data_IF_938130089483
#
_entry.id   IF_938130089483
#
_cell.length_a   1.000
_cell.length_b   1.000
_cell.length_c   1.000
_cell.angle_alpha   90.00
_cell.angle_beta   90.00
_cell.angle_gamma   90.00
#
_symmetry.space_group_name_H-M   'P 1'
#
loop_
_entity.id
_entity.type
_entity.pdbx_description
1 polymer ?
#
# COMPACT_ATOMS: atom_id res chain seq x y z
N UNK A 1 -21.81 23.40 -7.73
CA UNK A 1 -20.84 23.60 -6.90
C UNK A 1 -21.16 25.33 -6.45
N UNK A 2 -20.98 25.98 -7.62
CA UNK A 2 -21.13 27.73 -7.41
C UNK A 2 -22.40 28.11 -7.10
N UNK A 3 -23.41 27.14 -6.57
CA UNK A 3 -24.53 27.12 -5.58
C UNK A 3 -23.70 27.74 -3.92
N UNK A 4 -22.70 26.56 -4.29
CA UNK A 4 -22.37 26.31 -2.35
C UNK A 4 -21.85 28.00 -2.37
N UNK A 5 -21.38 28.18 -3.29
CA UNK A 5 -20.45 29.39 -2.69
C UNK A 5 -21.28 30.50 -2.56
N UNK A 6 -22.31 31.24 -3.16
CA UNK A 6 -23.30 32.08 -3.64
C UNK A 6 -23.71 31.90 -1.94
N UNK A 7 -24.40 30.72 -1.86
CA UNK A 7 -25.60 30.43 -0.87
C UNK A 7 -25.00 30.54 0.50
N UNK A 8 -23.55 30.34 0.69
CA UNK A 8 -23.13 29.94 2.15
C UNK A 8 -21.96 30.89 2.29
N UNK A 9 -21.84 31.85 1.48
CA UNK A 9 -20.56 32.89 1.72
C UNK A 9 -19.18 31.63 1.98
N UNK A 10 -19.32 31.04 1.23
CA UNK A 10 -17.98 29.53 1.05
C UNK A 10 -17.04 29.62 0.52
N UNK A 11 -16.39 29.38 0.18
CA UNK A 11 -14.85 29.19 -1.03
C UNK A 11 -14.77 27.63 -0.94
N UNK A 12 -14.83 26.57 -2.52
CA UNK A 12 -14.10 26.02 -2.30
C UNK A 12 -13.02 25.59 -3.47
N UNK A 13 -12.38 24.59 -3.24
CA UNK A 13 -11.05 23.85 -3.59
C UNK A 13 -11.56 22.07 -4.01
N UNK A 14 -11.37 21.95 -5.11
CA UNK A 14 -11.87 20.52 -5.36
C UNK A 14 -10.96 19.71 -6.17
N UNK A 15 -10.01 18.81 -5.62
CA UNK A 15 -8.70 18.21 -6.39
C UNK A 15 -8.98 16.81 -6.26
N UNK A 16 -8.80 16.30 -7.80
CA UNK A 16 -9.29 14.32 -7.94
C UNK A 16 -8.16 14.00 -7.88
N UNK A 17 -7.33 13.00 -7.51
CA UNK A 17 -6.70 11.82 -7.21
C UNK A 17 -7.33 10.22 -8.04
N UNK A 18 -6.43 10.07 -9.28
CA UNK A 18 -6.80 8.64 -9.24
C UNK A 18 -5.22 7.99 -9.41
N UNK A 19 -5.70 6.61 -8.31
CA UNK A 19 -5.02 5.81 -8.13
C UNK A 19 -5.26 4.48 -8.88
N UNK A 20 -4.14 4.09 -9.30
CA UNK A 20 -4.03 2.49 -10.34
C UNK A 20 -3.66 1.70 -9.50
N UNK A 21 -4.04 0.77 -8.28
CA UNK A 21 -3.64 0.33 -7.45
C UNK A 21 -3.81 -1.32 -7.83
N UNK A 22 -2.45 -2.57 -7.76
CA UNK A 22 -2.88 -3.97 -8.42
C UNK A 22 -4.50 -4.54 -7.81
N UNK A 23 -4.90 -4.18 -6.57
CA UNK A 23 -6.11 -4.35 -6.47
C UNK A 23 -7.69 -3.73 -7.17
N UNK A 24 -7.05 -2.34 -7.41
CA UNK A 24 -8.40 -1.86 -8.46
C UNK A 24 -8.04 -0.56 -8.33
N UNK A 25 -8.98 0.05 -9.14
CA UNK A 25 -9.45 1.63 -9.19
C UNK A 25 -9.69 2.10 -7.78
N UNK A 26 -8.86 3.61 -7.51
CA UNK A 26 -8.93 4.10 -6.17
C UNK A 26 -9.30 5.76 -6.88
N UNK A 27 -10.52 6.44 -6.64
CA UNK A 27 -10.79 7.71 -6.70
C UNK A 27 -11.10 8.35 -5.61
N UNK A 28 -10.22 9.24 -5.21
CA UNK A 28 -10.25 10.12 -4.21
C UNK A 28 -10.38 11.43 -4.77
N UNK A 29 -11.77 12.31 -4.09
CA UNK A 29 -12.16 13.48 -4.05
C UNK A 29 -12.37 14.22 -3.08
N UNK A 30 -10.64 15.02 -3.00
CA UNK A 30 -10.17 16.16 -1.97
C UNK A 30 -11.24 17.28 -2.02
N UNK A 31 -11.91 17.86 -0.84
CA UNK A 31 -12.99 19.07 -1.17
C UNK A 31 -12.06 19.80 -0.04
N UNK A 32 -11.93 20.96 0.06
CA UNK A 32 -11.43 21.94 0.92
C UNK A 32 -12.46 22.67 0.86
N UNK A 33 -13.40 23.64 2.22
CA UNK A 33 -13.84 24.21 2.40
C UNK A 33 -13.51 25.65 3.00
N UNK A 34 -13.80 26.45 2.77
CA UNK A 34 -13.07 27.52 3.67
C UNK A 34 -14.34 28.85 3.74
N UNK A 35 -14.67 28.41 5.02
CA UNK A 35 -16.40 29.26 5.75
C UNK A 35 -15.56 30.64 6.85
N UNK A 36 -16.42 31.61 6.69
CA UNK A 36 -16.04 32.92 7.47
C UNK A 36 -15.95 32.12 9.00
N UNK A 37 -15.17 32.73 9.34
CA UNK A 37 -14.79 32.82 11.31
C UNK A 37 -15.90 32.46 12.05
N UNK A 38 -17.08 33.37 11.86
CA UNK A 38 -18.55 33.31 12.68
C UNK A 38 -19.48 32.01 11.87
N UNK A 39 -19.37 31.42 11.33
CA UNK A 39 -20.24 30.20 10.54
C UNK A 39 -20.62 29.18 11.62
N UNK A 40 -21.67 29.53 11.65
CA UNK A 40 -22.54 28.55 12.64
C UNK A 40 -22.51 27.14 12.49
N UNK A 41 -22.68 26.54 13.33
CA UNK A 41 -23.00 24.83 13.24
C UNK A 41 -23.72 24.75 12.29
N UNK A 42 -24.71 24.91 11.97
CA UNK A 42 -25.57 24.79 11.38
C UNK A 42 -25.38 25.54 9.61
N UNK A 43 -24.62 26.38 9.31
CA UNK A 43 -24.13 26.41 8.47
C UNK A 43 -23.33 25.71 7.89
N UNK A 44 -22.33 25.45 8.93
CA UNK A 44 -21.33 24.32 8.41
C UNK A 44 -21.82 22.94 8.12
N UNK A 45 -22.66 22.47 8.44
CA UNK A 45 -23.43 21.22 8.53
C UNK A 45 -24.05 20.92 7.11
N UNK A 46 -24.77 21.94 7.22
CA UNK A 46 -25.34 22.28 5.76
C UNK A 46 -24.68 22.72 4.32
N UNK A 47 -23.43 23.00 4.47
CA UNK A 47 -22.52 23.01 3.47
C UNK A 47 -22.24 22.07 2.72
N UNK A 48 -21.76 21.19 4.41
CA UNK A 48 -20.74 19.64 4.14
C UNK A 48 -22.31 18.89 3.27
N UNK A 49 -23.58 19.24 3.73
CA UNK A 49 -23.97 18.27 3.16
C UNK A 49 -24.62 18.52 1.32
N UNK A 50 -24.46 20.43 1.11
CA UNK A 50 -24.42 20.06 -0.52
C UNK A 50 -23.00 19.76 -1.11
N UNK A 51 -21.81 19.70 -0.61
CA UNK A 51 -21.00 19.19 -0.88
C UNK A 51 -21.14 17.55 -1.09
N UNK A 52 -21.53 16.82 0.20
CA UNK A 52 -21.95 15.43 -0.29
C UNK A 52 -22.53 14.98 -1.42
N UNK A 53 -24.06 15.75 -1.73
CA UNK A 53 -24.27 15.54 -3.01
C UNK A 53 -24.20 15.79 -4.13
N UNK A 54 -22.83 16.74 -4.67
CA UNK A 54 -22.60 17.03 -5.44
C UNK A 54 -21.33 16.12 -5.57
N UNK A 55 -20.43 15.35 -4.82
CA UNK A 55 -19.94 14.16 -4.52
C UNK A 55 -20.57 13.11 -4.83
N UNK A 56 -21.69 12.78 -4.24
CA UNK A 56 -22.43 11.29 -4.97
C UNK A 56 -22.86 11.35 -6.97
N UNK A 57 -23.28 12.97 -7.19
CA UNK A 57 -23.18 12.95 -8.76
C UNK A 57 -21.86 12.92 -9.53
N UNK A 58 -21.03 13.24 -8.96
CA UNK A 58 -19.73 12.90 -8.96
C UNK A 58 -19.41 11.77 -9.36
N UNK A 59 -20.15 10.77 -8.03
CA UNK A 59 -19.37 9.48 -8.06
C UNK A 59 -19.99 8.16 -9.37
N UNK A 60 -21.42 9.12 -9.57
CA UNK A 60 -22.39 8.16 -10.17
C UNK A 60 -21.72 8.08 -11.86
N UNK A 61 -20.66 9.60 -11.94
CA UNK A 61 -20.54 9.88 -13.63
C UNK A 61 -19.42 8.84 -13.75
N UNK A 62 -18.37 8.72 -12.31
CA UNK A 62 -17.32 7.50 -12.76
C UNK A 62 -17.59 6.26 -12.70
N UNK A 63 -18.79 5.67 -11.95
CA UNK A 63 -19.34 4.46 -12.05
C UNK A 63 -19.55 4.02 -13.58
N UNK A 64 -19.71 5.03 -14.25
CA UNK A 64 -21.00 4.96 -15.73
C UNK A 64 -19.18 4.21 -16.84
N UNK A 65 -18.56 4.26 -16.07
CA UNK A 65 -16.93 4.48 -17.19
C UNK A 65 -16.13 2.92 -16.29
N UNK A 66 -16.29 2.70 -15.59
CA UNK A 66 -15.06 1.58 -14.69
C UNK A 66 -15.93 -0.07 -15.29
N UNK A 67 -15.18 -0.53 -15.84
CA UNK A 67 -15.39 -2.26 -15.77
C UNK A 67 -14.49 -3.15 -14.73
N UNK A 68 -13.69 -2.61 -14.11
CA UNK A 68 -12.63 -2.74 -12.91
C UNK A 68 -13.47 -2.58 -11.30
N UNK A 69 -13.06 -3.49 -10.77
CA UNK A 69 -12.84 -3.01 -9.13
C UNK A 69 -12.81 -1.78 -9.00
N UNK A 70 -12.95 -1.45 -8.33
CA UNK A 70 -13.04 0.40 -7.67
C UNK A 70 -13.78 0.64 -6.49
N UNK A 71 -12.88 1.63 -5.91
CA UNK A 71 -13.09 2.86 -4.65
C UNK A 71 -13.67 4.27 -5.09
N UNK A 72 -14.61 4.67 -4.26
CA UNK A 72 -14.63 6.01 -4.26
C UNK A 72 -14.56 6.50 -3.17
N UNK A 73 -14.02 7.88 -2.81
CA UNK A 73 -13.70 8.06 -1.81
C UNK A 73 -14.04 9.60 -1.51
N UNK A 74 -14.47 10.31 -0.80
CA UNK A 74 -14.73 11.84 -0.39
C UNK A 74 -13.80 11.74 0.85
N UNK A 75 -12.80 13.06 0.75
CA UNK A 75 -12.21 13.63 2.03
C UNK A 75 -12.55 14.88 1.51
N UNK A 76 -13.18 15.57 3.36
CA UNK A 76 -13.36 16.66 3.13
C UNK A 76 -12.71 17.34 3.85
N UNK A 77 -12.40 18.65 3.85
CA UNK A 77 -11.28 19.90 5.14
C UNK A 77 -12.34 21.12 4.56
N UNK A 78 -12.52 21.47 6.38
CA UNK A 78 -13.30 22.36 6.77
C UNK A 78 -12.66 23.34 7.47
N UNK A 79 -12.49 24.61 6.81
CA UNK A 79 -11.23 25.37 7.43
C UNK A 79 -12.28 26.73 8.14
N UNK A 80 -11.60 27.60 9.04
CA UNK A 80 -12.49 28.88 9.17
C UNK A 80 -11.35 29.61 9.19
N UNK A 81 -12.11 30.83 7.79
CA UNK A 81 -11.12 31.93 7.66
C UNK A 81 -11.86 33.27 8.65
N UNK A 82 -10.76 33.97 8.67
CA UNK A 82 -10.79 35.72 9.13
C UNK A 82 -10.05 36.59 8.26
N UNK A 83 -11.30 36.87 7.50
CA UNK A 83 -11.52 37.92 6.61
C UNK A 83 -11.51 39.11 6.93
N UNK A 84 -11.14 39.61 8.10
CA UNK A 84 -11.33 40.96 8.82
C UNK A 84 -9.80 41.60 9.10
N UNK A 85 -8.45 41.12 8.17
CA UNK A 85 -7.71 41.45 8.77
C UNK A 85 -6.42 42.03 7.23
N UNK A 86 -7.01 42.48 6.36
CA UNK A 86 -6.64 42.58 5.24
C UNK A 86 -5.83 44.08 5.46
N UNK A 87 -5.43 44.94 6.55
CA UNK A 87 -5.28 46.28 7.44
C UNK A 87 -3.92 46.07 8.11
N UNK A 88 -3.12 45.36 8.29
CA UNK A 88 -2.23 45.03 9.17
C UNK A 88 -0.95 45.03 8.03
N UNK A 89 -0.33 45.84 7.97
CA UNK A 89 1.56 45.49 7.21
C UNK A 89 2.58 45.39 8.38
N UNK A 90 2.70 44.46 7.65
CA UNK A 90 4.15 43.74 8.66
C UNK A 90 4.43 42.60 8.92
N UNK A 91 3.80 41.82 8.71
CA UNK A 91 3.76 40.43 9.39
C UNK A 91 3.99 39.13 8.10
N UNK A 92 5.11 38.52 7.80
CA UNK A 92 5.38 37.53 7.24
C UNK A 92 4.28 36.27 7.03
N UNK A 93 4.06 36.05 5.54
CA UNK A 93 2.59 35.63 4.71
C UNK A 93 2.05 34.31 5.66
N UNK A 94 3.82 33.72 6.33
CA UNK A 94 3.07 32.65 7.26
C UNK A 94 2.05 32.64 8.27
N UNK A 95 1.98 33.70 8.78
CA UNK A 95 1.38 34.31 10.11
C UNK A 95 -0.19 34.68 9.79
N UNK A 96 -0.77 35.44 8.41
CA UNK A 96 -1.48 35.99 7.95
C UNK A 96 -2.62 34.97 8.44
N UNK A 97 -2.57 33.98 8.37
CA UNK A 97 -4.33 33.14 8.23
C UNK A 97 -3.90 32.35 9.69
N UNK A 98 -4.34 32.76 10.62
CA UNK A 98 -5.17 31.67 11.51
C UNK A 98 -6.40 30.73 10.82
N UNK A 99 -5.51 29.76 10.21
CA UNK A 99 -6.97 28.79 9.44
C UNK A 99 -7.25 27.77 10.85
N UNK A 100 -8.37 27.76 11.06
CA UNK A 100 -8.68 27.12 12.03
C UNK A 100 -9.35 25.78 11.43
N UNK A 101 -8.84 24.74 11.34
CA UNK A 101 -9.33 23.73 10.60
C UNK A 101 -9.90 22.85 11.17
N UNK A 102 -11.80 22.76 11.21
CA UNK A 102 -12.97 22.20 12.12
C UNK A 102 -12.88 20.36 12.04
N UNK A 103 -12.57 19.89 13.48
CA UNK A 103 -12.57 18.68 13.62
C UNK A 103 -13.46 17.94 13.44
N UNK A 104 -13.89 17.01 12.30
CA UNK A 104 -15.44 16.45 12.01
C UNK A 104 -15.48 15.25 11.83
N UNK A 105 -16.53 14.10 12.28
CA UNK A 105 -16.61 12.69 11.76
C UNK A 105 -17.65 12.56 11.12
N UNK A 106 -17.90 11.41 9.77
CA UNK A 106 -19.28 10.81 9.44
C UNK A 106 -18.88 9.66 10.15
N UNK A 107 -19.89 9.71 11.31
CA UNK A 107 -20.41 8.37 11.82
C UNK A 107 -21.66 7.55 10.51
N UNK A 108 -21.65 6.34 10.73
CA UNK A 108 -22.83 5.49 10.21
C UNK A 108 -24.43 6.04 10.44
N UNK A 109 -24.23 7.02 11.62
CA UNK A 109 -25.63 7.86 12.01
C UNK A 109 -25.93 9.08 10.78
N UNK A 110 -24.70 9.50 10.48
CA UNK A 110 -24.51 10.74 9.72
C UNK A 110 -25.00 9.90 7.89
N UNK A 111 -24.98 8.55 7.66
CA UNK A 111 -25.19 8.14 6.58
C UNK A 111 -26.56 8.04 6.43
N UNK A 112 -27.13 7.22 7.54
CA UNK A 112 -28.79 6.92 7.68
C UNK A 112 -29.33 7.93 7.68
N UNK A 113 -29.61 9.04 8.40
CA UNK A 113 -30.24 10.12 8.45
C UNK A 113 -30.05 10.88 7.31
N UNK A 114 -28.73 11.44 6.54
CA UNK A 114 -28.42 12.76 5.91
C UNK A 114 -28.29 12.65 4.37
N UNK A 115 -28.10 10.92 4.54
CA UNK A 115 -27.51 9.98 3.33
C UNK A 115 -28.37 8.91 2.72
N UNK A 116 -29.43 9.11 2.06
CA UNK A 116 -30.41 8.10 1.59
C UNK A 116 -29.91 8.40 -0.15
N UNK A 117 -28.82 7.34 0.09
CA UNK A 117 -27.75 7.42 -1.39
C UNK A 117 -28.59 6.10 -2.05
N UNK A 118 -29.15 5.73 -3.13
CA UNK A 118 -30.00 4.60 -3.66
C UNK A 118 -29.53 3.28 -3.23
N UNK A 119 -30.03 2.76 -2.43
CA UNK A 119 -29.72 1.69 -1.70
C UNK A 119 -29.95 0.17 -2.81
N UNK A 120 -30.19 0.69 -4.28
CA UNK A 120 -29.97 -0.30 -4.90
C UNK A 120 -28.68 -0.70 -5.74
N UNK A 121 -28.20 0.02 -5.83
CA UNK A 121 -26.40 -0.30 -6.49
C UNK A 121 -25.93 -0.89 -5.42
N UNK A 122 -25.95 -2.15 -5.05
CA UNK A 122 -24.82 -3.12 -5.12
C UNK A 122 -23.60 -2.87 -4.87
N UNK A 123 -22.98 -1.97 -5.92
CA UNK A 123 -21.65 -2.17 -6.40
C UNK A 123 -20.44 -1.61 -5.84
N UNK A 124 -20.97 0.12 -5.98
CA UNK A 124 -19.78 0.98 -5.36
C UNK A 124 -20.67 2.01 -4.55
N UNK A 125 -20.02 2.38 -3.33
CA UNK A 125 -20.93 3.04 -2.36
C UNK A 125 -19.84 4.07 -2.24
N UNK A 126 -20.47 5.53 -2.16
CA UNK A 126 -19.22 6.60 -2.24
C UNK A 126 -19.00 6.41 -0.45
N UNK A 127 -17.57 6.39 -0.22
CA UNK A 127 -16.99 6.44 1.07
C UNK A 127 -16.86 7.84 1.73
N UNK A 128 -17.08 8.17 2.64
CA UNK A 128 -16.88 9.66 3.33
C UNK A 128 -16.16 9.91 4.28
N UNK A 129 -14.81 10.50 4.30
CA UNK A 129 -14.02 10.57 5.56
C UNK A 129 -13.70 12.24 5.94
N UNK A 130 -13.35 12.15 7.32
CA UNK A 130 -12.78 13.98 7.43
C UNK A 130 -11.38 13.70 7.19
N UNK A 131 -11.04 15.04 6.64
CA UNK A 131 -9.13 15.57 6.65
C UNK A 131 -8.41 14.49 7.74
N UNK A 132 -9.03 14.46 8.97
CA UNK A 132 -8.21 14.02 10.21
C UNK A 132 -8.49 12.68 10.08
N UNK A 133 -9.58 11.85 10.09
CA UNK A 133 -9.89 10.40 9.99
C UNK A 133 -8.73 9.91 8.99
N UNK A 134 -9.14 10.22 7.72
CA UNK A 134 -8.35 10.22 6.50
C UNK A 134 -6.68 9.83 6.28
N UNK A 135 -5.68 10.88 7.14
CA UNK A 135 -5.08 10.75 7.29
C UNK A 135 -4.24 9.85 8.67
N UNK A 136 -5.35 9.73 9.39
CA UNK A 136 -5.26 8.93 10.89
C UNK A 136 -5.29 7.12 10.64
N UNK A 137 -6.18 6.96 9.36
CA UNK A 137 -6.55 5.97 8.91
C UNK A 137 -5.28 5.23 8.16
N UNK A 138 -5.12 6.11 7.22
CA UNK A 138 -3.47 5.95 5.98
C UNK A 138 -2.03 5.77 7.44
N UNK A 139 -1.92 6.54 7.87
CA UNK A 139 -0.79 6.30 8.79
C UNK A 139 -0.96 4.97 9.71
N UNK A 140 -2.09 4.53 10.27
CA UNK A 140 -2.41 3.64 10.87
C UNK A 140 -1.92 2.03 9.36
N UNK A 141 -2.47 1.94 8.22
CA UNK A 141 -2.63 1.11 7.84
C UNK A 141 -1.41 0.82 6.96
N UNK A 142 -0.42 2.15 6.67
CA UNK A 142 0.78 2.15 5.84
C UNK A 142 1.51 1.70 5.02
N UNK A 143 0.19 0.96 4.22
CA UNK A 143 -0.01 0.25 2.99
C UNK A 143 -1.02 0.31 1.92
N UNK A 144 -1.32 0.40 0.74
CA UNK A 144 -2.00 0.67 -0.38
C UNK A 144 -2.73 -0.56 -0.34
N UNK A 145 -1.86 -1.80 0.08
CA UNK A 145 -2.54 -2.85 0.07
C UNK A 145 -3.65 -2.96 1.29
N UNK A 146 -3.65 -2.14 2.30
CA UNK A 146 -4.07 -2.73 3.47
C UNK A 146 -5.07 -1.58 3.46
N UNK A 147 -4.83 -0.29 2.75
CA UNK A 147 -6.01 0.66 2.68
C UNK A 147 -7.01 -0.28 1.65
N UNK A 148 -6.93 -0.73 0.36
CA UNK A 148 -7.95 -1.26 -0.11
C UNK A 148 -8.51 -2.15 0.26
N UNK A 149 -8.13 -2.84 1.17
CA UNK A 149 -8.87 -4.20 2.22
C UNK A 149 -9.29 -3.35 3.43
N UNK A 150 -9.15 -2.50 3.61
CA UNK A 150 -9.64 -1.43 4.94
C UNK A 150 -10.82 -0.81 4.16
N UNK A 151 -11.07 -0.41 2.90
CA UNK A 151 -12.19 -0.11 2.59
C UNK A 151 -13.11 -1.18 2.07
N UNK A 152 -12.79 -2.23 1.51
CA UNK A 152 -13.84 -3.38 1.61
C UNK A 152 -14.33 -3.45 3.45
N UNK A 153 -13.81 -3.56 4.10
CA UNK A 153 -14.08 -3.49 5.32
C UNK A 153 -14.87 -2.39 5.90
N UNK A 154 -15.18 -1.19 5.31
CA UNK A 154 -15.64 0.32 5.70
C UNK A 154 -16.75 -0.18 4.89
N UNK A 155 -16.66 -0.53 3.89
CA UNK A 155 -18.14 -0.56 3.62
C UNK A 155 -18.87 -1.55 3.34
N UNK A 156 -18.45 -3.03 3.82
CA UNK A 156 -19.25 -3.70 4.96
C UNK A 156 -19.58 -3.35 6.03
N UNK A 157 -19.20 -2.29 6.96
CA UNK A 157 -19.23 -2.30 8.15
C UNK A 157 -20.47 -0.68 8.38
N UNK A 158 -20.47 -0.49 7.21
CA UNK A 158 -21.76 0.49 6.76
C UNK A 158 -23.07 -0.08 6.42
N UNK A 159 -23.04 -1.02 5.49
CA UNK A 159 -23.71 -1.87 5.54
C UNK A 159 -24.63 -2.48 6.82
N UNK A 160 -23.62 -3.32 7.31
CA UNK A 160 -24.16 -3.73 8.59
C UNK A 160 -24.94 -2.79 9.69
N UNK A 161 -24.34 -1.85 9.56
CA UNK A 161 -24.79 -0.51 10.31
C UNK A 161 -25.71 -0.47 10.48
N UNK A 162 -26.16 -0.19 8.88
CA UNK A 162 -27.33 0.58 8.10
C UNK A 162 -28.91 -0.28 8.07
N UNK A 163 -28.20 -1.96 8.39
CA UNK A 163 -28.89 -3.03 8.34
C UNK A 163 -29.50 -2.95 10.17
N UNK A 164 -29.17 -2.28 10.42
CA UNK A 164 -29.50 -2.37 11.88
C UNK A 164 -29.12 -4.04 12.73
N UNK A 165 -27.76 -4.52 12.02
CA UNK A 165 -27.61 -6.21 11.92
C UNK A 165 -25.79 -5.72 13.91
N UNK A 166 -25.53 -4.41 13.51
CA UNK A 166 -24.26 -4.57 14.55
C UNK A 166 -24.59 -2.64 14.80
N UNK A 167 -24.29 -2.78 16.29
CA UNK A 167 -23.84 -0.97 16.39
C UNK A 167 -23.03 -0.71 15.87
N UNK A 168 -23.32 0.72 15.47
CA UNK A 168 -22.24 1.28 14.76
C UNK A 168 -20.99 1.49 15.63
N UNK A 169 -19.61 1.34 15.16
CA UNK A 169 -18.83 1.96 15.75
C UNK A 169 -18.45 3.41 15.71
N UNK A 170 -18.32 4.07 16.88
CA UNK A 170 -18.26 5.14 16.79
C UNK A 170 -17.33 6.03 16.43
N UNK A 171 -16.00 5.50 16.44
CA UNK A 171 -15.15 6.26 15.60
C UNK A 171 -14.31 5.60 14.42
N UNK A 172 -13.97 6.15 13.39
CA UNK A 172 -13.14 5.67 12.38
C UNK A 172 -11.81 5.19 13.12
N UNK A 173 -11.00 5.99 14.01
CA UNK A 173 -10.10 4.93 14.61
C UNK A 173 -10.09 4.08 15.52
N UNK A 174 -11.09 3.78 15.66
CA UNK A 174 -11.42 2.40 16.39
C UNK A 174 -11.64 1.51 15.47
N UNK A 175 -12.41 1.93 14.23
CA UNK A 175 -12.77 1.01 13.23
C UNK A 175 -11.43 0.17 12.25
N UNK A 176 -10.19 1.88 11.91
CA UNK A 176 -8.77 1.00 11.88
C UNK A 176 -8.26 0.13 13.24
N UNK A 177 -8.67 0.32 13.77
CA UNK A 177 -7.42 -0.71 15.19
C UNK A 177 -8.53 -1.55 15.17
N UNK A 178 -9.57 -2.14 15.29
CA UNK A 178 -10.52 -3.32 14.88
C UNK A 178 -9.94 -3.69 13.92
N UNK A 179 -9.94 -3.72 12.66
CA UNK A 179 -9.49 -3.88 11.76
C UNK A 179 -8.01 -4.95 11.50
N UNK A 180 -7.46 -3.59 11.92
CA UNK A 180 -5.94 -4.36 11.96
C UNK A 180 -5.33 -5.13 13.07
N UNK A 181 -6.54 -5.60 13.71
CA UNK A 181 -6.31 -6.70 14.78
C UNK A 181 -6.89 -7.95 14.87
N UNK A 182 -7.60 -7.82 13.51
CA UNK A 182 -8.32 -9.19 13.37
C UNK A 182 -7.52 -10.02 12.30
N UNK A 183 -7.58 -11.68 12.85
CA UNK A 183 -6.89 -12.54 11.47
C UNK A 183 -7.33 -12.30 10.37
N UNK A 184 -8.45 -12.43 10.07
CA UNK A 184 -8.79 -11.56 8.32
C UNK A 184 -7.54 -11.03 7.90
N UNK A 185 -6.69 -10.04 8.21
CA UNK A 185 -5.49 -9.44 7.97
C UNK A 185 -4.29 -10.25 7.58
N UNK A 186 -4.31 -11.88 7.50
CA UNK A 186 -3.22 -12.47 7.18
C UNK A 186 -4.21 -13.44 6.13
N UNK A 187 -5.49 -13.28 5.60
CA UNK A 187 -6.19 -14.30 4.54
C UNK A 187 -5.48 -13.98 3.35
N UNK A 188 -4.97 -13.01 2.68
CA UNK A 188 -4.35 -13.15 1.21
C UNK A 188 -3.14 -13.77 1.51
N UNK A 189 -2.33 -13.53 2.44
CA UNK A 189 -0.96 -14.37 2.58
C UNK A 189 -1.02 -15.83 2.94
N UNK A 190 -1.95 -16.07 4.00
CA UNK A 190 -2.25 -17.67 3.67
C UNK A 190 -2.44 -18.33 2.14
N UNK A 191 -3.58 -17.64 1.61
CA UNK A 191 -3.70 -17.79 0.80
C UNK A 191 -2.76 -17.91 -0.35
N UNK A 192 -1.82 -17.53 -0.56
CA UNK A 192 -0.47 -17.24 -1.20
C UNK A 192 -0.04 -18.01 -0.68
N UNK A 193 0.51 -18.17 0.44
CA UNK A 193 1.40 -19.49 1.42
C UNK A 193 1.41 -20.85 0.60
N UNK A 194 -0.43 -21.00 0.38
CA UNK A 194 -1.10 -21.89 0.24
C UNK A 194 -0.59 -22.63 -1.27
N UNK A 195 -0.86 -21.66 -2.07
CA UNK A 195 -0.36 -21.93 -3.56
C UNK A 195 1.20 -22.03 -3.62
N UNK A 196 1.76 -21.37 -3.22
CA UNK A 196 3.68 -21.71 -3.13
C UNK A 196 3.94 -23.08 -3.02
N UNK A 197 2.76 -23.44 -1.79
CA UNK A 197 3.15 -25.13 -1.33
C UNK A 197 2.96 -25.76 -2.46
N UNK A 198 1.90 -25.84 -3.05
CA UNK A 198 1.33 -26.53 -4.18
C UNK A 198 2.02 -26.05 -5.55
N UNK A 199 2.63 -24.90 -5.59
CA UNK A 199 3.65 -25.33 -6.58
C UNK A 199 4.98 -25.29 -6.24
N UNK A 200 5.12 -26.52 -5.13
CA UNK A 200 6.73 -26.91 -4.40
C UNK A 200 7.48 -25.20 -4.27
N UNK A 201 7.08 -24.03 -4.36
CA UNK A 201 8.09 -23.43 -4.37
C UNK A 201 8.69 -23.09 -2.55
N UNK A 202 7.82 -23.57 -1.71
CA UNK A 202 7.88 -23.56 -0.39
C UNK A 202 7.60 -24.96 0.28
N UNK A 203 8.02 -25.79 1.25
CA UNK A 203 7.60 -27.43 1.58
C UNK A 203 6.29 -27.14 2.63
N UNK A 204 6.50 -26.03 3.38
CA UNK A 204 5.88 -26.08 4.50
C UNK A 204 5.71 -24.57 4.77
N UNK A 205 4.00 -24.54 5.64
CA UNK A 205 4.01 -23.08 6.14
C UNK A 205 4.79 -22.08 6.49
N UNK A 206 4.85 -20.63 6.31
CA UNK A 206 5.41 -19.68 6.35
C UNK A 206 5.60 -19.73 8.42
N UNK A 207 6.48 -19.89 8.89
CA UNK A 207 6.26 -20.07 10.51
C UNK A 207 5.71 -18.76 11.08
N UNK A 208 6.44 -18.19 10.76
CA UNK A 208 5.73 -16.64 11.17
C UNK A 208 4.62 -16.11 11.04
N UNK A 209 3.73 -16.37 9.50
CA UNK A 209 2.57 -16.45 9.16
C UNK A 209 1.84 -17.06 10.06
N UNK A 210 2.07 -17.79 10.45
CA UNK A 210 0.71 -18.79 11.51
C UNK A 210 1.27 -18.78 12.97
N UNK A 211 2.25 -18.33 13.25
CA UNK A 211 2.33 -17.81 14.56
C UNK A 211 1.90 -16.90 15.02
N UNK A 212 2.05 -15.69 14.11
CA UNK A 212 1.31 -14.40 14.10
C UNK A 212 0.02 -14.44 13.94
N UNK A 213 -1.23 -15.46 13.17
CA UNK A 213 -2.16 -15.59 12.39
C UNK A 213 -3.20 -16.43 13.75
N UNK A 214 -1.96 -17.01 14.79
CA UNK A 214 -2.70 -17.64 16.12
C UNK A 214 -2.80 -16.66 16.85
N UNK A 215 -1.38 -15.60 16.85
CA UNK A 215 -1.66 -14.51 18.25
C UNK A 215 -2.56 -13.96 18.15
N UNK A 216 -2.78 -13.42 16.89
CA UNK A 216 -3.89 -12.52 16.98
C UNK A 216 -5.44 -13.33 16.78
N UNK A 217 -5.32 -14.63 16.48
CA UNK A 217 -6.86 -15.02 17.03
C UNK A 217 -7.15 -15.37 18.54
N UNK A 218 -6.25 -16.00 18.97
CA UNK A 218 -6.20 -15.73 20.79
C UNK A 218 -6.14 -14.36 21.13
N UNK A 219 -6.34 -13.74 20.80
CA UNK A 219 -5.87 -11.78 21.43
C UNK A 219 -4.47 -11.86 22.16
N UNK A 220 -3.40 -12.83 22.25
CA UNK A 220 -2.84 -12.85 23.15
C UNK A 220 -1.21 -11.57 23.13
N UNK A 221 -0.79 -11.37 23.83
CA UNK A 221 0.19 -10.43 23.95
C UNK A 221 0.71 -10.20 23.01
N UNK A 222 1.25 -11.55 22.58
CA UNK A 222 2.36 -11.77 21.32
C UNK A 222 1.55 -10.94 19.87
N UNK A 223 0.19 -10.79 19.73
CA UNK A 223 -0.21 -10.20 18.71
C UNK A 223 0.23 -8.65 18.99
N UNK A 224 0.08 -7.58 20.12
CA UNK A 224 0.39 -6.16 19.90
C UNK A 224 2.04 -6.12 19.21
N UNK A 225 2.97 -6.94 20.00
CA UNK A 225 4.31 -7.37 19.44
C UNK A 225 4.39 -7.80 18.24
N UNK A 226 3.69 -8.62 17.54
CA UNK A 226 3.57 -8.93 16.20
C UNK A 226 2.99 -7.58 15.51
N UNK A 227 2.09 -6.73 15.89
CA UNK A 227 1.24 -5.55 15.24
C UNK A 227 2.78 -4.46 15.14
N UNK A 228 3.12 -4.17 16.06
CA UNK A 228 4.31 -3.49 16.43
C UNK A 228 5.64 -3.37 14.81
N UNK A 229 6.14 -5.23 14.85
CA UNK A 229 7.02 -5.89 14.03
C UNK A 229 6.49 -5.22 12.61
N UNK A 230 4.96 -5.48 12.35
CA UNK A 230 4.68 -5.54 11.12
C UNK A 230 4.30 -4.10 10.23
N UNK A 231 4.47 -3.06 11.41
CA UNK A 231 4.32 -1.58 11.12
C UNK A 231 5.99 -0.67 11.12
N UNK A 232 6.91 -1.55 12.10
CA UNK A 232 7.99 -0.86 11.45
C UNK A 232 8.58 -1.61 10.77
N UNK A 233 8.25 -2.88 10.06
CA UNK A 233 8.70 -3.20 8.80
C UNK A 233 8.16 -2.73 7.66
N UNK A 234 6.80 -2.24 7.85
CA UNK A 234 6.12 -1.54 6.64
C UNK A 234 7.05 -0.28 6.62
N UNK A 235 7.08 0.28 7.58
CA UNK A 235 7.73 2.05 7.61
C UNK A 235 9.43 1.51 6.97
N UNK A 236 10.10 0.88 7.34
CA UNK A 236 11.36 0.52 7.12
C UNK A 236 11.48 0.78 5.30
N UNK A 237 11.01 -0.46 5.44
CA UNK A 237 10.09 -0.82 3.70
C UNK A 237 10.14 0.47 2.60
N UNK A 238 9.37 1.17 3.44
CA UNK A 238 8.82 2.36 2.85
C UNK A 238 10.18 3.43 2.55
N UNK A 239 11.05 3.95 3.57
CA UNK A 239 12.13 3.96 3.19
C UNK A 239 13.79 3.44 2.24
N UNK A 240 13.35 2.12 2.39
CA UNK A 240 13.98 1.21 1.12
C UNK A 240 13.33 1.63 0.26
N UNK A 241 12.31 1.41 -0.17
CA UNK A 241 11.68 1.45 -1.42
C UNK A 241 12.11 3.01 -1.80
N UNK A 242 11.67 4.30 -0.86
CA UNK A 242 12.00 5.56 -1.37
C UNK A 242 13.42 5.45 -2.01
N UNK A 243 14.52 5.35 -1.30
CA UNK A 243 15.95 5.46 -1.53
C UNK A 243 16.09 4.71 -2.99
N UNK A 244 15.52 3.07 -3.10
CA UNK A 244 15.99 1.94 -4.34
C UNK A 244 15.43 3.23 -5.60
N UNK A 245 14.37 4.10 -5.48
CA UNK A 245 13.33 4.87 -6.40
C UNK A 245 14.14 6.28 -6.72
N UNK A 246 14.73 7.01 -5.63
CA UNK A 246 15.32 8.13 -5.92
C UNK A 246 16.68 7.72 -6.63
N UNK A 247 17.43 6.76 -6.31
CA UNK A 247 19.09 5.95 -6.58
C UNK A 247 18.70 6.09 -8.06
N UNK A 248 17.64 5.30 -8.47
CA UNK A 248 16.82 4.91 -9.82
C UNK A 248 17.00 5.78 -10.72
N UNK A 249 16.41 7.14 -10.28
CA UNK A 249 15.97 8.25 -11.24
C UNK A 249 17.10 8.96 -11.43
N UNK A 250 18.20 8.81 -10.37
CA UNK A 250 19.40 9.71 -10.60
C UNK A 250 20.23 9.14 -11.85
N UNK A 251 20.12 8.07 -11.62
CA UNK A 251 21.33 7.21 -12.83
C UNK A 251 20.67 7.52 -14.13
N UNK A 252 18.95 7.91 -14.47
CA UNK A 252 18.14 7.82 -15.89
C UNK A 252 18.39 9.26 -16.69
N UNK A 253 18.74 9.83 -15.53
CA UNK A 253 18.74 11.62 -16.60
C UNK A 253 19.75 11.58 -17.20
N UNK A 254 20.25 11.22 -17.70
CA UNK A 254 21.28 11.07 -18.79
C UNK A 254 21.30 10.66 -20.51
N UNK A 255 20.33 9.76 -20.48
CA UNK A 255 19.78 8.85 -21.77
C UNK A 255 18.78 9.64 -22.77
N UNK A 256 18.55 9.83 -23.18
CA UNK A 256 17.85 10.43 -24.24
C UNK A 256 16.47 9.27 -24.91
N UNK A 257 15.74 9.11 -23.92
CA UNK A 257 14.67 7.67 -24.14
C UNK A 257 13.79 8.32 -23.50
N UNK A 258 13.01 9.14 -23.14
CA UNK A 258 12.25 9.93 -22.03
C UNK A 258 10.77 9.58 -22.19
N UNK A 259 10.19 8.67 -23.25
CA UNK A 259 8.66 8.90 -23.08
C UNK A 259 8.43 7.41 -22.55
N UNK A 260 8.75 6.38 -23.24
CA UNK A 260 8.85 4.62 -23.15
C UNK A 260 9.31 4.18 -21.61
N UNK A 261 10.51 4.64 -21.04
CA UNK A 261 10.91 4.54 -19.83
C UNK A 261 10.52 4.86 -18.57
N UNK A 262 10.03 6.30 -18.90
CA UNK A 262 8.82 6.87 -18.16
C UNK A 262 7.96 5.92 -17.41
N UNK A 263 7.21 5.10 -18.13
CA UNK A 263 5.70 4.11 -17.90
C UNK A 263 6.52 2.90 -17.30
N UNK A 264 7.73 1.88 -17.55
CA UNK A 264 8.47 1.32 -17.20
C UNK A 264 8.82 1.54 -15.70
N UNK A 265 9.57 2.31 -15.33
CA UNK A 265 10.10 2.87 -14.02
C UNK A 265 8.43 3.02 -13.40
N UNK A 266 7.34 3.92 -13.69
CA UNK A 266 6.42 4.23 -12.67
C UNK A 266 5.98 2.64 -12.60
N UNK A 267 5.79 1.96 -13.31
CA UNK A 267 5.09 0.28 -13.01
C UNK A 267 5.94 -0.82 -11.92
N UNK A 268 7.47 -0.74 -11.82
CA UNK A 268 8.24 -1.71 -11.25
C UNK A 268 8.14 -0.29 -9.42
N UNK A 269 8.43 0.40 -9.84
CA UNK A 269 7.75 1.16 -8.64
C UNK A 269 6.98 1.18 -7.40
N UNK A 270 5.52 0.76 -8.80
CA UNK A 270 4.71 0.55 -7.92
C UNK A 270 4.61 -0.60 -7.26
N UNK A 271 5.15 -2.04 -8.01
CA UNK A 271 5.30 -2.74 -7.41
C UNK A 271 6.06 -3.11 -5.92
N UNK A 272 7.18 -2.25 -6.30
CA UNK A 272 8.12 -1.91 -4.62
C UNK A 272 6.47 -2.07 -3.26
N UNK A 273 5.63 -0.50 -3.98
CA UNK A 273 5.48 0.08 -2.64
C UNK A 273 3.76 -0.61 -2.37
N UNK A 274 3.22 -1.76 -3.56
CA UNK A 274 2.13 -2.09 -3.56
C UNK A 274 2.33 -3.49 -2.83
N UNK A 275 3.21 -3.95 -1.56
CA UNK A 275 3.58 -4.76 -1.07
C UNK A 275 3.17 -4.76 0.64
N UNK A 276 2.34 -6.32 0.92
CA UNK A 276 1.42 -6.01 1.90
C UNK A 276 2.36 -5.75 3.52
N UNK A 277 1.68 -5.32 4.53
CA UNK A 277 2.36 -5.68 5.50
C UNK A 277 2.84 -6.50 6.38
N UNK A 278 2.83 -8.18 5.52
CA UNK A 278 3.16 -9.53 5.66
C UNK A 278 4.47 -9.10 4.67
N UNK A 279 4.52 -9.39 3.71
CA UNK A 279 5.89 -9.69 2.56
C UNK A 279 6.39 -8.35 2.95
N UNK A 280 6.22 -7.09 3.59
CA UNK A 280 6.96 -6.30 3.85
C UNK A 280 7.91 -6.85 5.09
N UNK A 281 7.26 -7.74 5.94
CA UNK A 281 8.00 -8.07 7.13
C UNK A 281 8.29 -8.98 7.47
N UNK A 282 8.28 -9.88 6.36
CA UNK A 282 9.28 -10.94 5.76
C UNK A 282 10.44 -10.53 4.96
N UNK A 283 10.44 -9.51 3.77
CA UNK A 283 11.39 -8.94 3.27
C UNK A 283 12.36 -8.36 4.72
N UNK A 284 11.47 -7.51 5.18
CA UNK A 284 12.93 -6.67 6.23
C UNK A 284 13.55 -7.83 7.07
N UNK A 285 12.60 -8.56 7.23
CA UNK A 285 12.84 -9.55 8.52
C UNK A 285 14.04 -10.16 8.03
N UNK A 286 14.19 -10.91 6.82
CA UNK A 286 15.86 -11.63 6.01
C UNK A 286 16.71 -10.21 5.58
N UNK A 287 16.69 -8.98 5.80
CA UNK A 287 17.79 -8.02 5.82
C UNK A 287 18.40 -8.35 7.01
N UNK A 288 17.29 -7.76 8.15
CA UNK A 288 17.69 -8.29 9.77
C UNK A 288 18.31 -9.38 10.06
N UNK A 289 18.30 -10.27 9.63
CA UNK A 289 19.00 -11.42 9.92
C UNK A 289 20.20 -11.70 9.37
N UNK A 290 20.76 -10.95 8.58
CA UNK A 290 22.27 -10.74 7.91
C UNK A 290 23.13 -10.72 9.24
N UNK A 291 23.58 -9.44 10.09
CA UNK A 291 24.32 -9.49 10.60
C UNK A 291 24.56 -10.32 11.90
N UNK A 292 23.45 -11.22 12.15
CA UNK A 292 23.23 -12.78 12.35
C UNK A 292 23.79 -14.05 11.83
N UNK A 293 24.39 -14.15 11.12
CA UNK A 293 24.78 -14.96 9.99
C UNK A 293 25.88 -15.28 10.78
N UNK A 294 26.50 -16.56 10.36
CA UNK A 294 27.58 -17.08 10.88
C UNK A 294 28.87 -15.89 9.96
N UNK A 295 29.96 -15.49 10.40
CA UNK A 295 30.82 -14.89 9.93
C UNK A 295 31.36 -15.61 8.69
N UNK A 296 31.63 -16.43 8.66
CA UNK A 296 31.98 -16.92 7.18
C UNK A 296 31.15 -17.04 6.14
N UNK A 297 29.50 -16.58 6.18
CA UNK A 297 28.72 -16.38 5.39
C UNK A 297 29.07 -14.81 5.20
N UNK A 298 29.06 -14.06 5.83
CA UNK A 298 29.22 -12.90 5.76
C UNK A 298 30.29 -12.39 4.88
N UNK A 299 30.90 -12.97 5.35
CA UNK A 299 32.19 -12.72 4.64
C UNK A 299 32.48 -13.88 2.99
N UNK A 300 32.20 -14.72 2.71
CA UNK A 300 31.48 -15.07 1.29
C UNK A 300 30.65 -14.89 0.59
N UNK A 301 29.95 -14.33 0.84
CA UNK A 301 28.44 -13.70 1.04
C UNK A 301 27.09 -14.98 0.29
N UNK A 302 25.97 -14.64 0.52
CA UNK A 302 24.76 -15.57 -0.27
C UNK A 302 23.61 -15.35 -0.67
N UNK A 303 22.91 -16.12 -1.12
CA UNK A 303 21.93 -15.92 -2.29
C UNK A 303 20.21 -16.21 -0.96
N UNK A 304 19.45 -15.35 -0.72
CA UNK A 304 18.34 -15.89 -0.59
C UNK A 304 17.15 -15.53 -1.08
N UNK A 305 16.07 -16.56 -1.48
CA UNK A 305 15.22 -16.56 -2.49
C UNK A 305 13.83 -16.19 -1.39
N UNK A 306 12.73 -14.99 -1.61
CA UNK A 306 11.42 -14.79 -0.70
C UNK A 306 10.75 -14.56 -2.01
N UNK A 307 9.50 -14.37 -1.83
CA UNK A 307 8.27 -13.76 -2.64
C UNK A 307 7.53 -12.71 -1.82
N UNK A 308 6.65 -12.84 -2.90
CA UNK A 308 5.66 -11.60 -2.24
C UNK A 308 4.17 -12.72 -1.98
N UNK A 309 3.82 -11.96 -0.38
CA UNK A 309 2.42 -12.37 0.22
C UNK A 309 1.32 -11.73 -0.17
N UNK A 310 1.33 -10.32 -1.12
CA UNK A 310 0.56 -9.94 -1.95
C UNK A 310 -0.26 -10.59 -3.31
N UNK A 311 1.55 -10.81 -3.90
CA UNK A 311 1.81 -11.21 -5.84
C UNK A 311 2.56 -12.48 -5.34
N UNK A 312 1.34 -13.35 -6.55
CA UNK A 312 2.21 -14.92 -6.23
C UNK A 312 3.18 -14.74 -7.75
N UNK A 313 3.20 -13.57 -8.52
CA UNK A 313 3.85 -13.40 -9.12
C UNK A 313 5.16 -12.79 -9.09
N UNK A 314 5.38 -12.29 -7.91
CA UNK A 314 6.18 -11.15 -7.55
C UNK A 314 7.07 -12.40 -6.54
N UNK A 315 8.38 -12.46 -7.07
CA UNK A 315 9.73 -12.77 -6.58
C UNK A 315 10.68 -12.02 -6.38
N UNK A 316 11.58 -12.39 -5.09
CA UNK A 316 12.72 -11.78 -4.86
C UNK A 316 14.00 -12.10 -4.72
N UNK A 317 14.95 -12.14 -5.41
CA UNK A 317 15.90 -12.59 -5.14
C UNK A 317 17.47 -11.41 -4.18
N UNK A 318 17.29 -11.92 -2.95
CA UNK A 318 18.29 -11.09 -1.89
C UNK A 318 19.58 -11.46 -2.04
N UNK A 319 20.25 -11.59 -2.44
CA UNK A 319 21.59 -11.35 -2.94
C UNK A 319 22.46 -10.37 -1.56
N UNK A 320 23.19 -10.59 -0.69
CA UNK A 320 24.07 -10.28 0.58
C UNK A 320 25.52 -10.84 0.04
N UNK A 321 26.01 -9.47 -0.58
CA UNK A 321 27.80 -9.62 -1.43
C UNK A 321 28.14 -9.81 -0.03
N UNK A 322 29.89 -10.61 -0.82
CA UNK A 322 30.63 -11.06 0.13
C UNK A 322 31.25 -9.70 0.32
N UNK A 323 31.93 -9.98 1.73
CA UNK A 323 33.49 -8.53 2.53
C UNK A 323 34.39 -8.89 1.88
N UNK A 324 34.98 -10.07 1.22
CA UNK A 324 35.99 -10.23 0.32
C UNK A 324 35.70 -9.35 -1.10
N UNK A 325 36.54 -9.29 -1.00
CA UNK A 325 36.11 -7.83 -2.80
C UNK A 325 36.72 -8.83 -4.01
N UNK A 326 37.04 -9.61 -3.57
CA UNK A 326 37.83 -10.76 -4.46
C UNK A 326 37.14 -12.00 -4.97
N UNK A 327 36.44 -12.32 -4.13
CA UNK A 327 35.49 -13.07 -3.82
C UNK A 327 34.58 -13.29 -4.96
N UNK A 328 34.13 -14.24 -5.14
CA UNK A 328 32.99 -14.81 -6.32
C UNK A 328 31.73 -14.39 -5.94
N UNK A 329 31.04 -13.70 -4.51
CA UNK A 329 30.14 -12.97 -4.11
C UNK A 329 30.14 -11.96 -3.67
N UNK A 330 31.28 -11.39 -4.60
CA UNK A 330 31.50 -9.67 -3.58
C UNK A 330 31.05 -8.88 -5.10
N UNK A 331 30.78 -7.66 -4.21
CA UNK A 331 29.94 -6.75 -5.15
C UNK A 331 30.31 -6.15 -6.68
N UNK A 332 31.40 -5.81 -6.85
CA UNK A 332 32.12 -6.12 -7.85
C UNK A 332 32.17 -7.26 -8.55
N UNK A 333 32.10 -8.51 -8.66
CA UNK A 333 31.59 -9.87 -9.48
C UNK A 333 30.28 -9.67 -9.63
N UNK A 334 29.45 -9.72 -9.08
CA UNK A 334 28.05 -9.84 -8.75
C UNK A 334 27.23 -8.64 -9.74
N UNK A 335 27.15 -7.30 -9.51
CA UNK A 335 27.15 -6.07 -9.83
C UNK A 335 26.09 -6.36 -11.33
N UNK A 336 27.51 -6.43 -12.09
CA UNK A 336 27.36 -6.32 -13.54
C UNK A 336 26.32 -7.82 -14.08
N UNK A 337 26.29 -8.18 -12.84
CA UNK A 337 25.68 -9.51 -13.62
C UNK A 337 24.09 -10.04 -13.34
N UNK A 338 23.39 -8.64 -12.51
CA UNK A 338 22.11 -8.94 -11.56
C UNK A 338 20.91 -9.12 -12.50
N UNK A 339 20.82 -8.19 -13.98
CA UNK A 339 20.10 -8.62 -14.91
C UNK A 339 20.07 -9.96 -15.98
N UNK A 340 21.23 -10.55 -15.69
CA UNK A 340 21.35 -11.67 -16.04
C UNK A 340 20.67 -12.91 -14.84
N UNK A 341 21.38 -12.38 -13.89
CA UNK A 341 20.44 -13.24 -12.94
C UNK A 341 18.67 -13.09 -12.77
N UNK A 342 18.33 -12.18 -12.80
CA UNK A 342 16.89 -11.72 -12.83
C UNK A 342 16.37 -12.84 -13.96
N UNK A 343 16.95 -12.49 -15.56
CA UNK A 343 16.61 -13.81 -16.72
C UNK A 343 16.33 -14.98 -15.76
N UNK A 344 18.01 -15.95 -15.62
CA UNK A 344 18.07 -16.79 -15.37
C UNK A 344 16.98 -17.22 -14.36
N UNK A 345 16.65 -16.19 -13.37
CA UNK A 345 15.50 -17.27 -12.33
C UNK A 345 14.16 -17.01 -13.07
N UNK A 346 13.85 -16.11 -13.37
CA UNK A 346 12.53 -15.79 -14.29
C UNK A 346 12.47 -17.25 -15.31
N UNK A 347 13.38 -17.71 -16.21
CA UNK A 347 13.37 -18.89 -16.62
C UNK A 347 13.05 -20.14 -16.06
N UNK A 348 13.84 -20.20 -14.71
CA UNK A 348 13.48 -21.59 -14.03
C UNK A 348 12.38 -21.87 -13.49
N UNK A 349 11.73 -20.45 -12.37
CA UNK A 349 10.71 -20.43 -11.59
C UNK A 349 9.09 -21.03 -12.31
N UNK A 350 8.82 -22.44 -12.10
CA UNK A 350 7.46 -22.81 -12.92
C UNK A 350 6.10 -22.91 -12.20
N UNK A 351 6.09 -21.05 -12.37
CA UNK A 351 4.78 -20.32 -12.00
C UNK A 351 4.41 -19.54 -13.22
N UNK A 352 3.03 -19.83 -13.49
CA UNK A 352 2.17 -19.64 -14.66
C UNK A 352 1.94 -17.99 -14.60
N UNK A 353 1.84 -17.31 -13.47
CA UNK A 353 1.54 -16.02 -12.81
C UNK A 353 2.74 -14.94 -12.50
N UNK A 354 3.80 -16.22 -12.88
CA UNK A 354 5.00 -15.05 -12.57
C UNK A 354 5.03 -13.69 -13.70
N UNK A 355 5.09 -12.50 -12.86
CA UNK A 355 5.12 -11.12 -13.56
C UNK A 355 6.54 -10.72 -13.36
N UNK A 356 7.02 -11.01 -12.12
CA UNK A 356 7.86 -9.76 -11.92
C UNK A 356 9.26 -11.10 -11.30
N UNK A 357 10.65 -10.79 -11.41
CA UNK A 357 11.78 -11.09 -10.68
C UNK A 357 12.63 -9.51 -10.24
N UNK A 358 12.45 -9.81 -8.96
CA UNK A 358 13.09 -8.44 -8.55
C UNK A 358 14.27 -9.01 -7.95
N UNK A 359 15.52 -8.62 -7.85
CA UNK A 359 16.89 -9.31 -7.35
C UNK A 359 16.95 -7.44 -6.83
N UNK A 360 18.10 -7.67 -5.45
CA UNK A 360 18.40 -7.01 -4.73
C UNK A 360 19.92 -7.10 -4.24
N UNK A 361 20.61 -6.62 -4.74
CA UNK A 361 22.30 -6.31 -4.22
C UNK A 361 22.37 -5.83 -2.98
N UNK A 362 23.25 -6.44 -1.95
CA UNK A 362 22.78 -5.66 -0.20
C UNK A 362 24.49 -5.81 0.06
N UNK A 363 24.55 -4.40 0.30
CA UNK A 363 26.05 -4.35 0.81
C UNK A 363 25.87 -3.78 2.39
N UNK A 364 26.28 -4.44 3.49
CA UNK A 364 26.64 -3.90 4.57
C UNK A 364 27.76 -3.11 4.86
N UNK A 365 27.60 -1.75 5.12
CA UNK A 365 28.67 -0.95 5.07
C UNK A 365 28.73 -0.54 6.37
N UNK A 366 29.95 -0.85 7.29
CA UNK A 366 30.05 -0.42 8.55
C UNK A 366 30.99 0.54 8.92
N UNK A 367 30.69 1.60 9.11
CA UNK A 367 31.39 3.07 9.23
C UNK A 367 31.38 3.16 10.57
N UNK A 368 31.85 3.35 11.55
CA UNK A 368 32.16 3.74 12.73
C UNK A 368 31.13 3.04 13.58
N UNK A 369 30.48 3.41 14.09
CA UNK A 369 28.98 2.85 15.19
C UNK A 369 28.01 2.71 14.48
N UNK A 370 27.74 3.23 13.23
CA UNK A 370 26.86 2.83 12.70
C UNK A 370 27.29 1.54 11.28
N UNK A 371 25.48 0.67 11.15
CA UNK A 371 25.92 0.07 9.61
C UNK A 371 24.84 0.67 8.89
N UNK A 372 25.10 0.98 7.23
CA UNK A 372 24.17 1.18 6.72
C UNK A 372 24.37 0.14 5.63
N UNK A 373 23.20 0.04 4.66
CA UNK A 373 22.74 -0.60 3.66
C UNK A 373 23.01 0.09 2.62
N UNK A 374 23.88 -0.48 1.28
CA UNK A 374 23.74 -0.14 0.11
C UNK A 374 23.23 -1.12 -0.90
N UNK A 375 21.81 -0.56 -1.45
CA UNK A 375 20.97 -1.62 -2.49
C UNK A 375 21.32 -1.59 -3.99
N UNK A 376 21.47 -2.44 -4.46
CA UNK A 376 21.41 -2.14 -6.09
C UNK A 376 20.06 -3.47 -6.27
N UNK A 377 19.19 -2.32 -7.20
CA UNK A 377 18.03 -3.11 -7.68
C UNK A 377 18.45 -3.30 -8.71
N UNK A 378 17.61 -4.60 -9.67
CA UNK A 378 17.28 -4.68 -10.81
C UNK A 378 15.81 -6.02 -10.63
N UNK A 379 15.40 -5.58 -11.91
CA UNK A 379 14.19 -6.05 -11.79
C UNK A 379 13.60 -6.17 -13.36
N UNK A 380 13.38 -7.41 -13.54
CA UNK A 380 12.95 -7.85 -14.97
C UNK A 380 11.54 -8.46 -14.98
N UNK A 381 10.55 -7.67 -15.50
CA UNK A 381 9.35 -8.20 -16.04
C UNK A 381 9.07 -9.13 -17.08
N UNK A 382 8.72 -9.99 -16.79
CA UNK A 382 8.23 -11.64 -17.04
C UNK A 382 6.42 -11.63 -17.81
N UNK A 383 6.85 -11.96 -18.79
CA UNK A 383 5.60 -12.30 -19.74
C UNK A 383 4.35 -13.75 -18.84
N UNK A 384 3.25 -13.76 -18.98
CA UNK A 384 2.71 -14.47 -18.46
C UNK A 384 3.15 -15.68 -19.49
N UNK A 385 3.71 -17.31 -18.86
CA UNK A 385 3.28 -17.80 -19.00
C UNK A 385 2.08 -18.63 -20.74
N UNK A 386 2.09 -18.79 -22.06
CA UNK A 386 0.81 -19.30 -22.84
C UNK A 386 0.33 -20.28 -22.34
N UNK A 387 -0.62 -20.73 -22.29
CA UNK A 387 -1.44 -21.86 -22.24
C UNK A 387 -0.76 -23.21 -22.62
N UNK A 388 -0.15 -23.25 -23.73
CA UNK A 388 0.95 -24.37 -23.88
C UNK A 388 1.95 -24.01 -23.18
N UNK A 389 2.41 -23.16 -22.71
CA UNK A 389 3.51 -23.87 -21.32
C UNK A 389 3.26 -23.55 -20.27
N UNK A 390 1.90 -23.58 -19.93
CA UNK A 390 1.68 -23.92 -18.57
C UNK A 390 0.97 -25.18 -18.47
N UNK A 391 0.59 -25.79 -20.10
CA UNK A 391 0.53 -27.46 -19.81
C UNK A 391 1.80 -28.44 -19.80
N UNK A 392 2.62 -27.82 -20.54
CA UNK A 392 4.08 -28.34 -20.71
C UNK A 392 4.54 -28.17 -18.95
N UNK A 393 4.69 -27.22 -18.49
CA UNK A 393 5.01 -27.10 -16.91
C UNK A 393 4.26 -28.02 -15.80
N UNK A 394 3.03 -28.09 -16.10
CA UNK A 394 2.25 -29.09 -15.20
C UNK A 394 2.76 -30.58 -15.72
N UNK A 395 3.14 -31.00 -16.57
CA UNK A 395 3.23 -32.14 -17.25
C UNK A 395 4.46 -32.64 -16.64
N UNK A 396 5.54 -31.55 -17.48
CA UNK A 396 6.69 -31.80 -16.24
C UNK A 396 6.85 -31.71 -14.62
N UNK A 397 6.44 -30.88 -13.98
CA UNK A 397 5.98 -30.90 -12.39
C UNK A 397 5.51 -32.27 -12.18
N UNK A 398 4.54 -32.90 -12.81
CA UNK A 398 3.63 -34.06 -12.66
C UNK A 398 4.78 -35.34 -12.72
N UNK A 399 5.40 -35.33 -14.01
CA UNK A 399 6.57 -36.47 -14.40
C UNK A 399 7.79 -36.22 -12.98
N UNK A 400 8.04 -34.98 -12.66
CA UNK A 400 9.05 -35.07 -11.35
C UNK A 400 8.35 -35.66 -9.85
N UNK A 401 6.94 -35.45 -9.88
CA UNK A 401 5.93 -36.51 -8.68
C UNK A 401 6.53 -37.73 -8.97
N UNK A 402 6.23 -38.24 -9.97
CA UNK A 402 6.31 -40.09 -10.25
C UNK A 402 7.31 -40.92 -10.33
N UNK A 403 8.78 -39.68 -10.25
CA UNK A 403 9.69 -40.64 -10.29
C UNK A 403 10.35 -40.68 -9.10
N UNK A 404 10.26 -41.76 -8.06
CA UNK A 404 10.85 -41.76 -6.98
C UNK A 404 12.13 -41.77 -6.81
N UNK A 405 12.64 -41.17 -5.91
CA UNK A 405 14.40 -41.34 -5.46
C UNK A 405 14.36 -42.90 -5.18
#
# INVERSE_FOLDING_TARGET
MDTIERQYDAHYTAQQYLYQLLSGKLSVLRVTLSLPFESSRTKIEAVRLAVLKAAAVWQKKQNKQSETASHAVLVMDVHLTDDNREHENGVSDDQKYKNQRVKHHFGARYFMEQLVLDTDDSVQRLQVFSWHDWHSILKALQTPCELWRFLDYHLEQLKNAINGQVPSVETETALVAQFLNRPALFAQAIALDNALIKYNIQDAPNPALTSMTLAYKNQSITAQMSHQHLQQAAHLWSQLSAQMIETSRGNHIGNDGKAVLANEVTHWQQQLLDESLFSRHELVRTLYKHPKQEPRLQQTGYVVHQHSYESLGRHYVLIFYGQDIEGHHSKKTIQPNLSKIAQDVATRLPIAELHHVIVLGIEFIKEAEDTFMDIDLWIQPVNAMTQRERQLTKQLQQLKKQTPK
#
